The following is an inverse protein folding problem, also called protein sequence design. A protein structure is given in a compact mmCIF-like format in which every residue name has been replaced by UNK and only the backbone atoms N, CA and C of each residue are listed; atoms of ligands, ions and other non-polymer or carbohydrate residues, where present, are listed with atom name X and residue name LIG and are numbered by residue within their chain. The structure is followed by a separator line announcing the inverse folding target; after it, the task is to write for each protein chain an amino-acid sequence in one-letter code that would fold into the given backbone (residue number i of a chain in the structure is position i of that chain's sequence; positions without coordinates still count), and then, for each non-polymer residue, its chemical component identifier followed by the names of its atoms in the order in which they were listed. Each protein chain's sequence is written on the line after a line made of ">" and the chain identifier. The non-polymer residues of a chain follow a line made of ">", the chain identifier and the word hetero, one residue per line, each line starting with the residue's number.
data_IF_791933424999
#
_entry.id   IF_791933424999
#
_cell.length_a   1.000
_cell.length_b   1.000
_cell.length_c   1.000
_cell.angle_alpha   90.00
_cell.angle_beta   90.00
_cell.angle_gamma   90.00
#
_symmetry.space_group_name_H-M   'P 1'
#
loop_
_entity.id
_entity.type
_entity.pdbx_description
1 polymer ?
#
# COMPACT_ATOMS: atom_id res chain seq x y z
N UNK A 1 8.80 -23.39 -34.21
CA UNK A 1 8.08 -22.74 -33.92
C UNK A 1 8.67 -22.78 -32.19
N UNK A 2 8.70 -21.44 -31.94
CA UNK A 2 8.95 -21.14 -30.43
C UNK A 2 7.57 -21.48 -29.33
N UNK A 3 7.34 -21.96 -28.70
CA UNK A 3 6.38 -21.93 -27.63
C UNK A 3 6.41 -20.13 -27.01
N UNK A 4 5.13 -19.51 -27.47
CA UNK A 4 4.89 -18.39 -27.13
C UNK A 4 4.00 -18.57 -25.76
N UNK A 5 5.33 -19.43 -24.39
CA UNK A 5 4.62 -18.90 -23.28
C UNK A 5 5.07 -17.66 -22.65
N UNK A 6 4.38 -16.59 -23.07
CA UNK A 6 4.93 -15.46 -22.69
C UNK A 6 4.91 -14.75 -21.51
N UNK A 7 5.89 -14.31 -21.23
CA UNK A 7 5.51 -13.46 -19.78
C UNK A 7 5.30 -12.42 -20.07
N UNK A 8 4.01 -11.37 -19.84
CA UNK A 8 3.74 -10.11 -19.97
C UNK A 8 4.67 -9.07 -19.75
N UNK A 9 5.57 -9.40 -19.12
CA UNK A 9 6.60 -8.08 -19.20
C UNK A 9 8.32 -8.77 -19.72
N UNK A 10 9.17 -7.69 -19.44
CA UNK A 10 10.81 -8.45 -19.93
C UNK A 10 10.91 -6.92 -19.19
N UNK A 11 12.17 -7.86 -18.49
CA UNK A 11 13.45 -6.55 -18.34
C UNK A 11 14.42 -6.78 -19.05
N UNK A 12 14.83 -5.18 -19.77
CA UNK A 12 15.78 -5.23 -20.47
C UNK A 12 17.08 -4.81 -19.39
N UNK A 13 18.09 -5.25 -19.46
CA UNK A 13 19.45 -4.68 -18.97
C UNK A 13 20.05 -3.89 -20.05
N UNK A 14 19.80 -2.53 -19.86
CA UNK A 14 20.92 -1.77 -20.98
C UNK A 14 21.89 -1.69 -20.63
N UNK A 15 22.70 -2.35 -22.05
CA UNK A 15 24.23 -2.29 -22.31
C UNK A 15 24.83 -1.44 -23.33
N UNK A 16 25.75 -0.84 -23.08
CA UNK A 16 26.70 -0.22 -23.79
C UNK A 16 26.66 -0.39 -25.06
N UNK A 17 26.20 1.14 -25.71
CA UNK A 17 25.70 1.39 -26.88
C UNK A 17 24.14 1.51 -27.19
N UNK A 18 23.30 0.67 -26.26
CA UNK A 18 21.81 0.98 -26.15
C UNK A 18 21.04 2.25 -26.38
N UNK A 19 20.10 2.44 -26.94
CA UNK A 19 19.00 3.41 -26.99
C UNK A 19 18.04 3.18 -26.78
N UNK A 20 16.82 4.03 -26.12
CA UNK A 20 15.75 3.53 -25.99
C UNK A 20 14.74 3.24 -27.18
N UNK A 21 15.36 3.66 -28.74
CA UNK A 21 15.03 3.47 -30.06
C UNK A 21 15.67 1.37 -30.61
N UNK A 22 16.65 1.64 -29.50
CA UNK A 22 16.91 -0.16 -30.56
C UNK A 22 16.15 -1.07 -29.44
N UNK A 23 16.49 -0.28 -27.72
CA UNK A 23 15.69 -1.41 -27.06
C UNK A 23 13.88 -1.19 -27.38
N UNK A 24 13.27 -0.42 -27.90
CA UNK A 24 12.10 -0.34 -28.49
C UNK A 24 11.92 -1.70 -29.82
N UNK A 25 12.38 -1.55 -30.85
CA UNK A 25 12.76 -2.38 -31.77
C UNK A 25 13.17 -3.54 -31.66
N UNK A 26 14.11 -3.68 -30.74
CA UNK A 26 14.52 -4.91 -30.43
C UNK A 26 13.09 -6.06 -29.46
N UNK A 27 12.39 -5.55 -28.79
CA UNK A 27 11.45 -5.99 -28.52
C UNK A 27 10.02 -5.33 -28.86
N UNK A 28 9.86 -5.22 -29.72
CA UNK A 28 8.79 -4.47 -30.95
C UNK A 28 7.31 -3.53 -30.27
N UNK A 29 7.75 -2.75 -29.61
CA UNK A 29 7.23 -1.63 -28.88
C UNK A 29 7.41 -0.57 -29.42
N UNK A 30 6.27 0.09 -29.33
CA UNK A 30 6.29 1.26 -29.17
C UNK A 30 7.15 2.27 -28.76
N UNK A 31 7.96 3.14 -29.08
CA UNK A 31 8.97 3.73 -28.29
C UNK A 31 8.52 4.74 -27.51
N UNK A 32 7.43 5.73 -27.70
CA UNK A 32 6.58 6.35 -26.89
C UNK A 32 6.25 5.72 -25.58
N UNK A 33 5.44 4.33 -26.16
CA UNK A 33 5.38 3.48 -24.94
C UNK A 33 6.10 2.88 -23.77
N UNK A 34 7.21 2.83 -24.20
CA UNK A 34 8.91 2.40 -23.32
C UNK A 34 8.90 3.48 -22.92
N UNK A 35 9.02 4.70 -23.39
CA UNK A 35 9.12 5.86 -22.00
C UNK A 35 8.11 6.07 -21.49
N UNK A 36 6.91 5.80 -21.43
CA UNK A 36 5.84 6.50 -20.78
C UNK A 36 5.87 5.63 -19.23
N UNK A 37 6.13 3.92 -19.82
CA UNK A 37 5.97 2.58 -19.12
C UNK A 37 7.25 2.75 -17.61
N UNK A 38 7.91 3.25 -18.38
CA UNK A 38 9.36 3.50 -17.54
C UNK A 38 9.57 5.35 -16.58
N UNK A 39 8.30 5.48 -17.05
CA UNK A 39 8.62 7.11 -16.28
C UNK A 39 9.83 7.96 -16.97
N UNK A 40 10.40 7.75 -18.65
CA UNK A 40 11.84 8.58 -18.59
C UNK A 40 11.43 10.08 -18.93
N UNK A 41 12.39 10.44 -18.75
CA UNK A 41 12.01 12.10 -18.96
C UNK A 41 13.89 12.91 -19.33
N UNK A 42 13.25 13.71 -20.28
CA UNK A 42 14.63 14.26 -21.17
C UNK A 42 15.67 15.06 -20.32
N UNK A 43 16.69 14.81 -20.84
CA UNK A 43 17.08 13.68 -22.02
C UNK A 43 17.26 12.35 -21.93
N UNK A 44 16.50 11.81 -22.63
CA UNK A 44 16.75 9.98 -22.27
C UNK A 44 18.05 9.13 -22.34
N UNK A 45 18.63 9.89 -21.07
CA UNK A 45 20.05 9.23 -20.93
C UNK A 45 19.99 7.84 -20.24
N UNK A 46 20.21 6.49 -20.96
CA UNK A 46 20.59 5.45 -20.09
C UNK A 46 22.07 4.84 -19.82
N UNK A 47 21.99 4.52 -19.00
CA UNK A 47 23.08 3.72 -18.10
C UNK A 47 23.31 2.61 -18.42
N UNK A 48 24.70 1.73 -19.02
CA UNK A 48 24.98 0.89 -18.70
C UNK A 48 24.31 0.15 -17.34
N UNK A 49 23.62 -1.37 -17.04
CA UNK A 49 23.32 -1.90 -16.33
C UNK A 49 21.87 -1.16 -15.59
N UNK A 50 21.24 0.02 -15.52
CA UNK A 50 20.12 0.39 -15.96
C UNK A 50 19.17 -0.59 -16.42
N UNK A 51 18.15 -0.99 -15.83
CA UNK A 51 16.84 -1.43 -16.17
C UNK A 51 15.56 -1.40 -16.74
N UNK A 52 15.60 -1.47 -17.40
CA UNK A 52 13.99 -1.15 -18.50
C UNK A 52 12.68 -2.22 -18.51
N UNK A 53 12.21 -1.64 -17.68
CA UNK A 53 10.60 -2.46 -18.34
C UNK A 53 10.63 -2.53 -19.28
N UNK A 54 10.08 -3.52 -19.91
CA UNK A 54 9.25 -3.78 -21.36
C UNK A 54 8.18 -4.76 -21.46
N UNK A 55 7.03 -3.38 -20.90
CA UNK A 55 5.92 -4.82 -21.20
C UNK A 55 5.26 -5.23 -22.46
N UNK A 56 4.93 -6.49 -22.41
CA UNK A 56 4.30 -7.33 -23.33
C UNK A 56 2.42 -7.11 -23.78
N UNK A 57 1.94 -6.27 -24.06
CA UNK A 57 0.68 -6.02 -24.16
C UNK A 57 -0.35 -7.43 -24.72
N UNK A 58 -1.11 -7.83 -24.36
CA UNK A 58 -1.98 -9.17 -25.01
C UNK A 58 -3.09 -8.44 -26.26
N UNK A 59 -3.25 -6.88 -25.64
CA UNK A 59 -4.59 -6.47 -26.10
C UNK A 59 -4.11 -4.94 -26.17
N UNK A 60 -4.57 -4.32 -27.25
CA UNK A 60 -4.50 -2.69 -26.63
C UNK A 60 -5.38 -2.23 -27.51
N UNK A 61 -5.56 -0.84 -27.78
CA UNK A 61 -6.67 -0.48 -28.19
C UNK A 61 -6.23 1.15 -28.32
N UNK A 62 -6.90 1.87 -29.85
CA UNK A 62 -6.69 3.17 -30.09
C UNK A 62 -7.67 3.69 -29.64
N UNK A 63 -7.51 5.24 -29.02
CA UNK A 63 -8.75 5.84 -28.35
C UNK A 63 -8.91 6.69 -30.05
N UNK A 64 -10.57 6.65 -29.59
CA UNK A 64 -11.30 7.57 -31.27
C UNK A 64 -11.94 8.67 -30.45
N UNK A 65 -12.02 9.39 -31.42
CA UNK A 65 -12.91 10.60 -30.84
C UNK A 65 -14.36 9.96 -30.75
N UNK A 66 -14.36 10.60 -29.17
CA UNK A 66 -15.67 10.53 -28.51
C UNK A 66 -15.88 9.20 -27.73
N UNK A 67 -14.49 8.42 -27.37
CA UNK A 67 -14.49 7.36 -26.33
C UNK A 67 -14.63 8.10 -24.92
N UNK A 68 -14.72 7.27 -24.57
CA UNK A 68 -14.59 7.29 -22.95
C UNK A 68 -14.04 6.25 -22.23
N UNK A 69 -13.14 5.81 -20.83
CA UNK A 69 -12.98 4.64 -20.46
C UNK A 69 -13.94 4.50 -19.99
N UNK A 70 -15.18 4.25 -20.01
CA UNK A 70 -16.27 3.63 -19.67
C UNK A 70 -16.37 3.10 -20.98
N UNK A 71 -16.72 3.43 -22.03
CA UNK A 71 -17.22 2.85 -23.04
C UNK A 71 -16.25 1.94 -24.18
N UNK A 72 -14.99 2.05 -23.82
CA UNK A 72 -14.02 1.42 -24.20
C UNK A 72 -13.90 0.64 -23.26
N UNK A 73 -14.39 0.52 -21.95
CA UNK A 73 -13.96 -1.05 -20.85
C UNK A 73 -15.15 -1.83 -20.88
N UNK A 74 -16.74 -1.22 -21.78
CA UNK A 74 -17.91 -1.89 -21.66
C UNK A 74 -17.65 -2.81 -23.15
N UNK A 75 -16.85 -2.08 -24.12
CA UNK A 75 -16.88 -2.44 -25.34
C UNK A 75 -15.88 -3.65 -25.21
N UNK A 76 -14.89 -3.69 -24.34
CA UNK A 76 -13.99 -4.60 -24.53
C UNK A 76 -13.34 -5.57 -23.33
N UNK A 77 -14.60 -6.01 -22.41
CA UNK A 77 -15.10 -7.07 -22.01
C UNK A 77 -13.96 -6.44 -20.84
N UNK A 78 -13.36 -5.24 -20.15
CA UNK A 78 -12.87 -4.94 -19.04
C UNK A 78 -13.61 -3.85 -17.83
N UNK A 79 -12.68 -3.96 -17.13
CA UNK A 79 -13.16 -2.00 -16.56
C UNK A 79 -12.57 -1.04 -16.43
N UNK A 80 -12.88 -0.06 -15.91
CA UNK A 80 -12.43 1.47 -16.12
C UNK A 80 -10.92 0.85 -14.93
N UNK A 81 -11.38 0.35 -13.71
CA UNK A 81 -10.04 -0.41 -12.79
C UNK A 81 -8.68 -0.58 -13.62
N UNK A 82 -9.27 -2.31 -14.34
CA UNK A 82 -7.84 -2.38 -15.24
C UNK A 82 -7.59 -1.64 -16.23
N UNK A 83 -7.94 -0.93 -16.69
CA UNK A 83 -7.88 0.52 -17.30
C UNK A 83 -6.74 1.32 -17.07
N UNK A 84 -7.29 1.30 -15.58
CA UNK A 84 -6.18 2.28 -14.92
C UNK A 84 -4.99 1.31 -14.83
N UNK A 85 -5.20 0.41 -13.83
CA UNK A 85 -3.90 -0.62 -13.41
C UNK A 85 -3.01 -0.74 -14.76
N UNK A 86 -3.27 -1.17 -15.98
CA UNK A 86 -2.82 -0.94 -17.36
C UNK A 86 -2.04 -0.26 -18.15
N UNK A 87 -2.39 1.48 -17.02
CA UNK A 87 -2.36 2.20 -18.09
C UNK A 87 -1.93 3.45 -16.45
N UNK A 88 -0.50 3.45 -16.22
CA UNK A 88 -0.16 4.39 -15.10
C UNK A 88 -0.19 5.73 -15.95
N UNK A 89 0.16 5.64 -16.77
CA UNK A 89 0.26 6.79 -16.92
C UNK A 89 -1.05 8.31 -16.81
N UNK A 90 -2.32 7.09 -16.69
CA UNK A 90 -3.63 7.72 -17.01
C UNK A 90 -3.50 8.68 -15.27
N UNK A 91 -2.84 8.40 -14.25
CA UNK A 91 -2.75 8.93 -13.44
C UNK A 91 -3.80 8.47 -12.20
N UNK A 92 -4.40 7.89 -12.41
CA UNK A 92 -5.92 7.10 -12.14
C UNK A 92 -6.69 8.15 -12.44
N UNK A 93 -7.04 8.90 -13.82
CA UNK A 93 -7.89 10.12 -14.25
C UNK A 93 -8.62 9.11 -15.81
N UNK A 94 -9.69 9.68 -15.94
CA UNK A 94 -10.52 9.35 -16.95
C UNK A 94 -9.62 10.00 -18.31
N UNK A 95 -9.07 10.93 -18.19
CA UNK A 95 -9.03 11.84 -19.31
C UNK A 95 -7.68 10.75 -20.39
N UNK A 96 -8.10 10.73 -21.76
CA UNK A 96 -7.77 10.56 -22.97
C UNK A 96 -8.05 11.36 -23.86
N UNK A 97 -7.43 10.96 -24.88
CA UNK A 97 -7.12 11.52 -26.21
C UNK A 97 -7.54 10.89 -27.56
N UNK A 98 -7.59 11.29 -28.28
CA UNK A 98 -7.85 10.41 -29.91
C UNK A 98 -6.18 10.31 -30.17
N UNK A 99 -6.09 8.72 -31.04
CA UNK A 99 -4.84 8.70 -31.40
C UNK A 99 -4.21 7.91 -29.67
N UNK A 100 -4.37 8.01 -28.75
CA UNK A 100 -4.13 7.28 -27.62
C UNK A 100 -3.68 5.82 -27.55
N UNK A 101 -2.76 5.13 -26.95
CA UNK A 101 -2.72 3.89 -27.35
C UNK A 101 -3.03 3.70 -25.63
N UNK A 102 -3.81 2.66 -25.48
CA UNK A 102 -3.94 2.21 -24.01
C UNK A 102 -3.65 0.25 -24.18
N UNK A 103 -3.79 0.01 -23.29
CA UNK A 103 -3.58 -1.39 -22.76
C UNK A 103 -4.77 -2.16 -22.34
N UNK A 104 -4.76 -3.35 -22.95
CA UNK A 104 -6.65 -3.62 -22.52
C UNK A 104 -6.39 -4.59 -21.45
N UNK A 105 -5.09 -5.75 -22.43
CA UNK A 105 -4.46 -6.71 -21.19
C UNK A 105 -3.74 -7.08 -21.52
N UNK A 106 -2.83 -7.85 -20.44
CA UNK A 106 -1.66 -8.54 -20.19
C UNK A 106 -1.81 -10.21 -20.23
N UNK A 107 -1.22 -10.63 -20.69
CA UNK A 107 -0.84 -12.50 -21.18
C UNK A 107 -2.14 -13.03 -19.57
N UNK A 108 -1.03 -14.04 -19.21
CA UNK A 108 -1.67 -14.79 -18.41
C UNK A 108 -1.52 -14.15 -16.75
N UNK A 109 -2.03 -14.26 -15.99
CA UNK A 109 -2.27 -13.75 -14.51
C UNK A 109 -1.32 -14.66 -13.83
N UNK A 110 -0.34 -14.17 -12.72
CA UNK A 110 0.19 -15.11 -12.27
C UNK A 110 -0.77 -15.27 -11.06
N UNK A 111 -1.55 -14.58 -10.82
CA UNK A 111 -2.04 -14.72 -9.64
C UNK A 111 -2.54 -13.66 -8.71
N UNK A 112 -3.50 -13.53 -7.53
CA UNK A 112 -4.05 -11.93 -7.27
C UNK A 112 -3.14 -11.82 -5.55
N UNK A 113 -2.71 -10.76 -5.15
CA UNK A 113 -2.33 -10.74 -3.96
C UNK A 113 -3.35 -9.23 -3.28
N UNK A 114 -3.54 -9.12 -2.28
CA UNK A 114 -3.75 -7.86 -1.57
C UNK A 114 -2.15 -6.65 -1.33
N UNK A 115 -2.41 -5.90 -1.46
CA UNK A 115 -1.74 -4.34 -1.82
C UNK A 115 -1.87 -3.63 -0.53
N UNK A 116 -1.22 -2.93 -0.01
CA UNK A 116 -1.42 -2.70 1.62
C UNK A 116 -0.44 -0.81 1.24
N UNK A 117 -0.88 0.09 0.90
CA UNK A 117 -0.37 1.08 1.09
C UNK A 117 -0.74 2.01 2.34
N UNK A 118 1.00 2.54 2.97
CA UNK A 118 0.53 4.11 3.89
C UNK A 118 0.53 5.61 3.41
N UNK A 119 -0.20 6.39 3.76
CA UNK A 119 -0.43 7.70 3.51
C UNK A 119 -0.40 8.80 5.08
N UNK A 120 -0.37 9.92 4.77
CA UNK A 120 0.09 11.02 5.51
C UNK A 120 -1.11 11.66 5.27
N UNK A 121 -2.37 12.53 6.03
CA UNK A 121 -2.98 12.78 5.63
C UNK A 121 -2.74 14.08 4.75
N UNK A 122 -1.27 14.62 4.80
CA UNK A 122 -0.93 15.63 4.24
C UNK A 122 -0.33 14.86 2.80
N UNK A 123 -0.44 13.83 2.21
CA UNK A 123 -0.04 13.66 0.69
C UNK A 123 -0.82 14.31 -0.43
N UNK A 124 0.51 14.61 -1.44
CA UNK A 124 -0.04 15.15 -2.64
C UNK A 124 -1.09 14.14 -2.88
N UNK A 125 -1.86 14.76 -3.60
CA UNK A 125 -3.56 13.78 -4.07
C UNK A 125 -3.35 13.97 -5.34
N UNK A 126 -2.45 14.09 -6.00
CA UNK A 126 -1.73 13.24 -7.46
C UNK A 126 -1.60 11.81 -7.02
N UNK A 127 -0.03 12.15 -6.34
CA UNK A 127 0.22 10.88 -5.79
C UNK A 127 -0.65 9.92 -5.54
N UNK A 128 -1.52 10.25 -4.49
CA UNK A 128 -2.71 9.28 -3.51
C UNK A 128 -3.68 9.06 -4.87
N UNK A 129 -3.73 9.34 -6.12
CA UNK A 129 -4.62 9.05 -6.99
C UNK A 129 -4.08 8.36 -7.95
N UNK A 130 -2.83 8.26 -8.50
CA UNK A 130 -1.75 7.33 -9.17
C UNK A 130 -1.83 6.57 -8.62
N UNK A 131 -1.78 5.99 -7.28
CA UNK A 131 -1.67 4.85 -6.31
C UNK A 131 -2.72 3.97 -6.32
N UNK A 132 -3.70 4.94 -5.90
CA UNK A 132 -4.97 4.10 -5.36
C UNK A 132 -5.17 2.52 -6.32
N UNK A 133 -5.58 2.83 -7.50
CA UNK A 133 -5.66 1.56 -8.45
C UNK A 133 -5.16 0.69 -7.96
N UNK A 134 -4.03 0.54 -7.21
CA UNK A 134 -3.23 -0.97 -7.66
C UNK A 134 -3.03 -1.16 -5.70
N UNK A 135 -4.03 -0.31 -5.52
CA UNK A 135 -4.18 -0.82 -3.68
C UNK A 135 -5.53 -1.61 -3.69
N UNK A 136 -5.06 -2.85 -2.51
CA UNK A 136 -6.47 -3.07 -1.90
C UNK A 136 -6.90 -2.00 -0.22
N UNK A 137 -5.98 -1.96 0.16
CA UNK A 137 -6.11 -1.16 1.74
C UNK A 137 -5.14 0.26 1.43
N UNK A 138 -5.82 0.90 2.09
CA UNK A 138 -5.15 2.25 2.32
C UNK A 138 -5.08 2.56 4.10
N UNK A 139 -3.94 2.33 4.63
CA UNK A 139 -3.46 2.40 6.18
C UNK A 139 -3.43 4.33 6.15
N UNK A 140 -4.29 4.86 6.54
CA UNK A 140 -4.46 6.49 7.19
C UNK A 140 -3.55 6.44 8.18
N UNK A 141 -2.40 7.23 8.21
CA UNK A 141 -1.52 7.32 9.59
C UNK A 141 -1.81 8.65 10.12
N UNK A 142 -1.83 9.18 11.30
CA UNK A 142 -1.90 8.22 11.98
C UNK A 142 -2.95 8.63 13.44
N UNK A 143 -3.33 7.95 13.98
CA UNK A 143 -4.27 8.84 15.28
C UNK A 143 -3.55 7.78 16.56
N UNK A 144 -3.64 9.07 17.56
CA UNK A 144 -3.36 8.33 18.86
C UNK A 144 -4.65 8.47 19.88
N UNK A 145 -4.48 7.93 20.94
CA UNK A 145 -5.24 7.84 22.11
C UNK A 145 -5.12 8.73 23.47
N UNK A 146 -5.81 9.05 24.73
CA UNK A 146 -5.57 9.52 25.83
C UNK A 146 -5.46 8.54 26.69
N UNK A 147 -5.05 8.86 27.96
CA UNK A 147 -5.20 7.62 29.10
C UNK A 147 -6.33 7.05 29.26
N UNK A 148 -7.71 7.98 29.01
CA UNK A 148 -9.27 7.37 29.61
C UNK A 148 -9.34 6.66 28.16
N UNK A 149 -9.03 6.30 26.92
CA UNK A 149 -9.16 5.46 25.82
C UNK A 149 -9.86 6.13 24.67
N UNK A 150 -10.13 7.93 25.16
CA UNK A 150 -10.60 8.19 23.71
C UNK A 150 -9.42 9.36 22.51
N UNK A 151 -10.16 8.51 21.38
CA UNK A 151 -9.07 8.55 20.24
C UNK A 151 -8.92 10.02 20.29
N UNK A 152 -7.84 10.75 20.30
CA UNK A 152 -7.15 12.11 19.70
C UNK A 152 -7.90 12.69 18.35
N UNK A 153 -7.97 13.43 18.27
CA UNK A 153 -8.18 14.64 16.82
C UNK A 153 -7.54 14.54 16.07
N UNK A 154 -7.77 13.78 14.68
CA UNK A 154 -7.52 14.08 13.19
C UNK A 154 -8.04 14.08 11.68
N UNK A 155 -7.69 14.19 10.88
CA UNK A 155 -8.54 14.39 9.76
C UNK A 155 -7.94 13.74 8.49
N UNK A 156 -8.95 12.37 8.54
CA UNK A 156 -8.76 11.21 7.22
C UNK A 156 -9.91 11.45 5.89
N UNK A 157 -10.77 12.60 6.39
CA UNK A 157 -11.72 12.64 5.39
C UNK A 157 -11.86 12.21 4.14
N UNK A 158 -10.91 13.09 3.62
CA UNK A 158 -10.65 13.36 2.38
C UNK A 158 -9.91 11.57 1.93
N UNK A 159 -8.88 11.25 2.44
CA UNK A 159 -8.57 10.00 2.09
C UNK A 159 -9.32 9.07 2.07
N UNK A 160 -10.48 9.07 3.38
CA UNK A 160 -11.40 7.79 2.95
C UNK A 160 -12.07 7.91 1.68
N UNK A 161 -12.62 9.04 1.77
CA UNK A 161 -13.43 9.49 0.41
C UNK A 161 -12.78 8.98 -1.27
N UNK A 162 -11.55 9.48 -0.82
CA UNK A 162 -10.55 8.98 -2.30
C UNK A 162 -10.74 7.63 -1.89
N UNK A 163 -10.23 6.61 -1.21
CA UNK A 163 -10.16 5.41 -1.34
C UNK A 163 -11.36 4.65 -1.65
N UNK A 164 -12.46 5.27 -1.31
CA UNK A 164 -13.44 4.45 -1.60
C UNK A 164 -13.89 4.86 -3.13
N UNK A 165 -13.75 5.86 -3.50
CA UNK A 165 -13.83 6.15 -5.10
C UNK A 165 -13.46 5.16 -6.03
N UNK A 166 -12.36 4.65 -5.33
CA UNK A 166 -11.05 3.96 -6.13
C UNK A 166 -11.46 1.86 -5.47
N UNK A 167 -12.41 2.20 -4.97
CA UNK A 167 -12.71 0.86 -4.42
C UNK A 167 -11.97 0.05 -3.53
N UNK A 168 -10.79 1.39 -2.93
CA UNK A 168 -10.22 0.30 -1.85
C UNK A 168 -10.34 0.74 -0.49
N UNK A 169 -10.01 -0.08 0.23
CA UNK A 169 -10.31 0.02 1.77
C UNK A 169 -9.67 0.56 2.55
N UNK A 170 -9.96 1.71 3.17
CA UNK A 170 -9.38 2.34 3.87
C UNK A 170 -8.95 1.96 5.46
N UNK A 171 -7.79 1.66 6.27
CA UNK A 171 -7.59 1.65 7.24
C UNK A 171 -7.76 2.85 8.39
N UNK A 172 -8.00 2.51 9.36
CA UNK A 172 -6.91 3.71 10.69
C UNK A 172 -5.90 3.30 11.35
N UNK A 173 -5.48 4.02 10.89
CA UNK A 173 -3.90 3.38 11.89
C UNK A 173 -4.08 3.89 13.18
N UNK A 174 -3.66 2.89 14.03
CA UNK A 174 -4.06 3.40 15.65
C UNK A 174 -2.82 3.15 16.47
N UNK A 175 -1.85 4.09 16.40
CA UNK A 175 -0.74 4.37 17.63
C UNK A 175 -0.97 4.44 18.51
N UNK A 176 0.56 4.37 19.54
CA UNK A 176 0.69 4.79 21.22
C UNK A 176 1.35 6.80 20.70
N UNK A 177 1.03 7.09 19.55
CA UNK A 177 1.32 8.79 19.41
C UNK A 177 1.00 9.34 20.64
N UNK A 178 1.66 10.15 21.11
CA UNK A 178 0.98 11.64 22.17
C UNK A 178 0.91 12.48 20.57
N UNK A 179 0.68 13.53 21.80
CA UNK A 179 0.09 15.01 21.19
C UNK A 179 1.53 15.60 20.50
N UNK A 180 2.61 15.09 21.56
CA UNK A 180 4.10 15.43 20.94
C UNK A 180 4.61 14.59 19.64
N UNK A 181 3.83 13.96 18.77
CA UNK A 181 4.14 12.74 17.58
C UNK A 181 4.98 12.03 18.24
N UNK A 182 5.42 11.96 19.27
CA UNK A 182 6.52 10.57 19.73
C UNK A 182 5.43 9.38 20.29
N UNK A 183 6.14 8.47 19.76
CA UNK A 183 5.67 6.77 20.62
C UNK A 183 6.06 6.44 21.85
N UNK A 184 5.13 5.89 22.57
CA UNK A 184 4.93 6.17 23.80
C UNK A 184 4.94 4.58 24.51
N UNK A 185 5.91 3.99 24.85
CA UNK A 185 5.29 2.36 25.68
C UNK A 185 4.84 2.22 27.02
N UNK A 186 5.59 3.89 27.75
CA UNK A 186 4.47 4.11 28.74
C UNK A 186 2.59 4.03 28.73
N UNK A 187 2.02 4.90 27.04
CA UNK A 187 0.91 5.28 27.29
C UNK A 187 0.40 3.38 26.37
N UNK A 188 1.32 2.49 25.56
CA UNK A 188 0.85 1.04 25.44
C UNK A 188 0.84 0.62 26.75
N UNK A 189 1.75 0.42 27.75
CA UNK A 189 1.69 0.09 29.24
C UNK A 189 0.67 0.60 29.90
N UNK A 190 0.23 1.51 30.03
CA UNK A 190 -0.97 2.10 30.88
C UNK A 190 -2.48 1.96 30.24
N UNK A 191 -2.62 1.93 28.78
CA UNK A 191 -3.69 1.07 28.11
C UNK A 191 -3.82 -0.03 28.23
N UNK A 192 -2.91 -0.84 28.09
CA UNK A 192 -3.00 -2.65 28.17
C UNK A 192 -3.17 -3.02 29.54
N UNK A 193 -2.89 -2.52 30.68
CA UNK A 193 -3.34 -2.77 31.92
C UNK A 193 -4.32 -2.06 32.48
N UNK A 194 -4.96 -0.83 32.11
CA UNK A 194 -5.83 -0.15 32.24
C UNK A 194 -7.53 -1.24 31.59
N UNK A 195 -8.20 -1.88 32.52
CA UNK A 195 -9.54 -2.36 31.79
C UNK A 195 -10.48 -1.32 31.34
N UNK A 196 -10.78 -0.58 31.71
CA UNK A 196 -11.86 0.48 31.64
C UNK A 196 -11.01 1.61 30.39
N UNK A 197 -10.05 1.48 30.37
CA UNK A 197 -9.19 2.73 29.41
C UNK A 197 -9.43 1.47 27.88
N UNK A 198 -9.08 0.59 28.78
CA UNK A 198 -9.02 -0.47 26.80
C UNK A 198 -10.37 -0.72 26.35
N UNK A 199 -11.36 -0.70 27.33
CA UNK A 199 -12.62 -0.75 26.77
C UNK A 199 -13.36 0.04 26.13
N UNK A 200 -12.68 1.11 26.57
CA UNK A 200 -13.28 2.69 26.40
C UNK A 200 -12.73 2.90 24.79
N UNK A 201 -11.06 2.44 24.20
CA UNK A 201 -10.75 2.73 23.71
C UNK A 201 -11.47 1.80 21.90
N UNK A 202 -11.58 0.57 22.46
CA UNK A 202 -12.67 -0.62 21.64
C UNK A 202 -13.82 -0.44 21.21
N UNK A 203 -14.07 0.89 22.23
CA UNK A 203 -15.53 1.51 21.46
C UNK A 203 -15.96 2.63 21.01
N UNK A 204 -14.51 3.47 21.25
CA UNK A 204 -14.52 4.50 20.29
C UNK A 204 -14.28 3.90 19.63
N UNK A 205 -13.20 3.24 18.60
CA UNK A 205 -12.64 2.65 17.56
C UNK A 205 -13.49 2.45 16.62
N UNK A 206 -14.71 1.58 17.32
CA UNK A 206 -15.97 1.30 16.73
C UNK A 206 -16.73 2.56 16.03
N UNK A 207 -16.69 3.18 16.82
CA UNK A 207 -17.69 4.71 16.59
C UNK A 207 -17.30 5.32 15.46
N UNK A 208 -15.66 5.20 15.72
CA UNK A 208 -14.77 6.46 14.83
C UNK A 208 -14.74 5.62 13.14
N UNK A 209 -14.92 4.50 13.23
CA UNK A 209 -14.67 3.68 11.98
C UNK A 209 -16.21 3.96 11.09
N UNK A 210 -17.17 3.61 12.00
CA UNK A 210 -18.40 3.72 11.57
C UNK A 210 -18.45 4.99 10.72
N UNK A 211 -18.75 6.17 11.83
CA UNK A 211 -18.60 7.55 11.60
C UNK A 211 -18.09 7.75 10.72
N UNK A 212 -16.39 7.80 10.05
CA UNK A 212 -15.78 7.97 9.33
C UNK A 212 -15.86 7.74 8.00
N UNK A 213 -16.19 6.44 8.00
CA UNK A 213 -16.20 5.05 7.39
C UNK A 213 -15.07 4.42 6.78
N UNK A 214 -14.48 4.28 7.36
CA UNK A 214 -13.12 3.15 7.73
C UNK A 214 -13.38 1.81 7.21
N UNK A 215 -12.67 0.91 6.90
CA UNK A 215 -12.96 -0.51 6.55
C UNK A 215 -12.28 -1.48 7.66
N UNK A 216 -11.57 -0.87 8.46
CA UNK A 216 -11.13 -1.39 9.78
C UNK A 216 -10.12 -0.70 10.25
N UNK A 217 -8.99 -1.53 11.19
CA UNK A 217 -8.17 -0.41 11.67
C UNK A 217 -6.65 -1.20 11.84
N UNK A 218 -5.62 -0.30 11.59
CA UNK A 218 -4.38 -0.90 11.76
C UNK A 218 -3.48 -1.04 12.79
N UNK A 219 -3.22 -1.79 13.77
CA UNK A 219 -3.09 -1.59 15.15
C UNK A 219 -1.36 -1.04 15.08
N UNK A 220 -0.59 -0.13 15.63
CA UNK A 220 0.94 -0.29 14.98
C UNK A 220 1.09 0.29 16.51
N UNK A 221 1.49 -0.72 17.92
CA UNK A 221 2.03 -0.29 19.20
C UNK A 221 3.49 -0.27 18.56
N UNK A 222 4.07 -0.12 19.18
CA UNK A 222 5.75 0.60 19.09
C UNK A 222 6.22 0.65 20.75
N UNK A 223 7.04 0.03 20.72
CA UNK A 223 8.11 0.04 21.70
C UNK A 223 7.02 -0.40 23.19
N UNK A 224 6.38 -1.33 23.34
CA UNK A 224 5.66 -2.48 24.32
C UNK A 224 6.80 -2.81 24.68
N UNK A 225 6.57 -2.73 26.59
CA UNK A 225 7.08 -3.13 27.33
C UNK A 225 7.38 -4.77 26.82
N UNK A 226 7.99 -5.46 27.25
CA UNK A 226 8.48 -6.37 27.10
C UNK A 226 7.43 -7.53 28.07
N UNK A 227 7.05 -7.24 29.12
CA UNK A 227 6.21 -7.73 30.17
C UNK A 227 4.69 -7.42 29.50
N UNK A 228 4.43 -6.77 29.02
CA UNK A 228 2.97 -6.66 28.26
C UNK A 228 2.71 -7.34 27.12
N UNK A 229 3.63 -8.32 26.49
CA UNK A 229 3.51 -8.69 25.36
C UNK A 229 2.13 -9.77 25.38
N UNK A 230 1.81 -10.45 26.22
CA UNK A 230 0.49 -11.19 26.09
C UNK A 230 -0.61 -10.32 26.26
N UNK A 231 -0.48 -9.17 27.39
CA UNK A 231 -1.61 -8.07 27.33
C UNK A 231 -1.52 -7.36 26.26
N UNK A 232 -1.40 -6.99 24.78
CA UNK A 232 -0.76 -6.52 23.76
C UNK A 232 -1.74 -7.64 23.12
N UNK A 233 -1.48 -8.76 22.67
CA UNK A 233 -2.07 -9.40 21.95
C UNK A 233 -3.30 -9.92 22.34
N UNK A 234 -3.71 -9.99 23.83
CA UNK A 234 -5.08 -10.07 24.16
C UNK A 234 -6.07 -9.16 24.12
N UNK A 235 -5.49 -7.71 23.88
CA UNK A 235 -5.63 -6.24 23.29
C UNK A 235 -6.14 -6.67 22.23
N UNK A 236 -5.35 -6.75 20.75
CA UNK A 236 -5.72 -7.23 19.50
C UNK A 236 -6.51 -8.06 19.09
N UNK A 237 -6.99 -9.32 19.90
CA UNK A 237 -7.97 -10.01 19.86
C UNK A 237 -8.81 -9.62 20.35
N UNK A 238 -9.09 -8.70 21.29
CA UNK A 238 -10.56 -7.80 22.00
C UNK A 238 -10.75 -6.89 20.94
N UNK A 239 -9.99 -6.42 20.28
CA UNK A 239 -10.68 -5.06 19.21
C UNK A 239 -11.00 -6.02 18.11
N UNK A 240 -10.61 -7.31 17.86
CA UNK A 240 -11.05 -8.46 16.41
C UNK A 240 -12.40 -8.79 17.06
N UNK A 241 -12.52 -9.03 17.90
CA UNK A 241 -13.84 -9.88 18.44
C UNK A 241 -14.82 -8.84 18.57
N UNK A 242 -14.47 -7.58 18.69
CA UNK A 242 -15.23 -6.70 18.78
C UNK A 242 -15.97 -5.89 17.29
N UNK A 243 -14.43 -5.84 16.52
CA UNK A 243 -14.69 -5.25 15.47
C UNK A 243 -15.21 -5.98 13.75
N UNK A 244 -14.90 -7.33 13.84
CA UNK A 244 -14.98 -8.58 12.98
C UNK A 244 -16.70 -8.68 12.61
N UNK A 245 -17.52 -8.80 13.31
CA UNK A 245 -18.80 -9.21 13.31
C UNK A 245 -19.66 -7.64 12.73
N UNK A 246 -19.01 -6.74 12.63
CA UNK A 246 -19.72 -5.84 11.76
C UNK A 246 -18.65 -5.57 10.54
N UNK A 247 -18.04 -6.54 10.61
CA UNK A 247 -17.07 -6.40 8.84
C UNK A 247 -16.15 -5.53 8.87
N UNK A 248 -15.11 -5.31 10.14
CA UNK A 248 -14.30 -4.44 9.89
C UNK A 248 -13.12 -5.49 9.86
N UNK A 249 -11.84 -5.11 9.21
CA UNK A 249 -10.49 -5.90 9.30
C UNK A 249 -9.72 -5.43 10.12
N UNK A 250 -8.82 -6.13 10.95
CA UNK A 250 -7.86 -6.00 11.51
C UNK A 250 -6.45 -6.53 11.17
N UNK A 251 -5.84 -5.50 11.06
CA UNK A 251 -3.95 -5.48 11.04
C UNK A 251 -3.50 -5.25 12.45
N UNK A 252 -2.47 -5.46 12.64
CA UNK A 252 -1.63 -5.62 13.40
C UNK A 252 -0.19 -5.63 12.68
N UNK A 253 0.50 -4.32 13.13
CA UNK A 253 1.36 -3.97 12.49
C UNK A 253 3.29 -4.43 13.32
N UNK A 254 4.14 -5.57 13.10
CA UNK A 254 4.89 -5.84 13.60
C UNK A 254 6.43 -5.72 13.45
N UNK A 255 6.92 -5.22 14.02
CA UNK A 255 8.88 -5.49 13.90
C UNK A 255 9.53 -6.26 13.28
N UNK A 256 10.06 -5.75 12.06
CA UNK A 256 11.37 -7.07 11.56
C UNK A 256 12.01 -7.79 12.43
N UNK A 257 11.94 -9.27 13.15
CA UNK A 257 12.57 -9.94 13.74
C UNK A 257 13.29 -10.75 12.91
N UNK A 258 14.72 -11.15 13.61
CA UNK A 258 15.48 -12.07 12.57
C UNK A 258 15.69 -13.21 13.36
N UNK A 259 15.07 -13.38 14.96
CA UNK A 259 14.47 -14.50 15.48
C UNK A 259 13.98 -14.33 16.61
N UNK A 260 12.96 -15.12 16.90
CA UNK A 260 11.83 -15.24 17.86
C UNK A 260 12.52 -14.43 19.67
N UNK A 261 13.68 -14.60 19.66
CA UNK A 261 14.26 -14.15 20.78
C UNK A 261 15.18 -12.83 20.44
N UNK A 262 14.75 -12.11 19.77
CA UNK A 262 15.72 -11.28 19.35
C UNK A 262 15.39 -10.11 20.40
N UNK A 263 16.28 -9.36 21.25
CA UNK A 263 16.39 -8.56 22.19
C UNK A 263 16.16 -7.36 21.67
N UNK A 264 15.28 -6.05 22.50
CA UNK A 264 15.30 -5.05 22.14
C UNK A 264 13.71 -4.35 22.47
N UNK A 265 13.67 -3.42 22.93
CA UNK A 265 11.93 -3.06 23.47
C UNK A 265 11.31 -2.56 21.84
N UNK A 266 11.59 -2.58 21.04
CA UNK A 266 11.01 -2.20 19.13
C UNK A 266 10.13 -3.77 19.21
N UNK A 267 11.14 -5.00 19.48
CA UNK A 267 11.12 -6.37 18.85
C UNK A 267 10.37 -7.15 20.11
N UNK A 268 10.62 -7.23 21.53
CA UNK A 268 10.66 -8.22 22.45
C UNK A 268 8.77 -8.53 22.74
N UNK A 269 8.36 -7.68 22.88
CA UNK A 269 6.88 -7.29 22.75
C UNK A 269 5.73 -7.94 21.32
N UNK A 270 6.67 -8.04 20.35
CA UNK A 270 5.87 -8.55 19.39
C UNK A 270 5.88 -10.13 19.08
N UNK A 271 5.28 -10.78 19.93
CA UNK A 271 4.94 -11.79 19.56
C UNK A 271 4.53 -12.44 18.26
N UNK A 272 5.03 -12.87 17.13
CA UNK A 272 4.33 -13.49 16.04
C UNK A 272 3.22 -14.07 16.21
N UNK A 273 3.48 -15.52 16.74
CA UNK A 273 2.31 -16.29 16.76
C UNK A 273 1.34 -15.67 17.70
N UNK A 274 1.30 -15.35 18.62
CA UNK A 274 0.18 -14.89 19.55
C UNK A 274 -0.54 -12.86 18.64
N UNK A 275 0.19 -12.55 17.72
CA UNK A 275 -0.32 -11.60 17.15
C UNK A 275 -0.92 -11.86 16.22
N UNK A 276 -0.11 -12.89 15.46
CA UNK A 276 -0.90 -13.02 14.17
C UNK A 276 -1.86 -13.95 14.17
N UNK A 277 -2.07 -14.74 15.44
CA UNK A 277 -3.56 -15.43 15.59
C UNK A 277 -4.66 -14.32 16.34
N UNK A 278 -4.11 -12.82 16.66
CA UNK A 278 -4.77 -12.43 17.48
C UNK A 278 -5.55 -11.26 16.28
N UNK A 279 -4.93 -11.28 15.27
CA UNK A 279 -5.22 -10.09 13.96
C UNK A 279 -5.74 -11.32 12.99
N UNK A 280 -6.54 -10.37 12.11
CA UNK A 280 -7.10 -10.96 10.75
C UNK A 280 -5.95 -10.73 9.61
N UNK A 281 -4.70 -9.86 9.77
CA UNK A 281 -3.60 -9.78 9.00
C UNK A 281 -2.48 -9.75 9.96
N UNK A 282 -1.07 -9.63 9.71
CA UNK A 282 -0.33 -8.96 10.24
C UNK A 282 1.13 -8.29 9.00
N UNK A 283 1.07 -7.31 9.71
CA UNK A 283 2.40 -6.46 8.66
C UNK A 283 3.17 -6.35 9.10
N UNK A 284 4.55 -7.19 8.51
CA UNK A 284 5.86 -7.27 8.84
C UNK A 284 6.14 -5.79 8.35
N UNK A 285 7.40 -5.02 9.47
CA UNK A 285 7.74 -3.49 8.80
C UNK A 285 9.31 -3.33 8.32
N UNK A 286 9.05 -4.26 7.13
CA UNK A 286 10.38 -4.72 6.49
C UNK A 286 11.02 -3.61 5.84
N UNK A 287 11.30 -2.76 6.14
CA UNK A 287 11.51 -0.98 5.46
C UNK A 287 12.59 -0.69 6.26
N UNK A 288 13.07 0.67 6.01
CA UNK A 288 13.83 1.79 6.73
C UNK A 288 15.24 0.72 6.38
N UNK A 289 15.83 0.20 5.84
CA UNK A 289 17.09 -0.52 5.82
C UNK A 289 18.20 0.50 6.24
N UNK A 290 17.77 1.42 5.77
CA UNK A 290 18.99 2.34 5.77
C UNK A 290 18.27 3.87 6.49
N UNK A 291 18.55 5.16 6.84
CA UNK A 291 18.22 6.36 7.38
C UNK A 291 19.42 7.43 6.86
N UNK A 292 18.48 8.87 6.44
CA UNK A 292 18.98 10.03 5.83
C UNK A 292 20.84 10.19 7.16
N UNK A 293 20.96 10.10 8.34
CA UNK A 293 21.92 10.05 9.34
C UNK A 293 22.75 8.69 9.44
N UNK A 294 22.23 7.20 8.59
CA UNK A 294 23.37 6.41 8.87
C UNK A 294 24.13 6.34 7.57
N UNK A 295 25.50 5.61 7.27
CA UNK A 295 26.20 6.15 6.54
C UNK A 295 25.15 4.97 5.00
N UNK A 296 26.44 5.18 4.12
CA UNK A 296 25.31 4.74 2.40
C UNK A 296 25.29 3.71 2.98
N UNK A 297 24.02 2.84 2.42
CA UNK A 297 23.65 1.49 2.47
C UNK A 297 23.59 0.71 1.27
N UNK A 298 24.18 -0.66 1.01
CA UNK A 298 23.20 -1.33 -0.43
C UNK A 298 21.95 -1.12 -0.27
N UNK A 299 21.76 -1.28 -1.35
CA UNK A 299 20.05 -1.94 -1.76
C UNK A 299 19.39 -3.01 -1.12
N UNK A 300 18.62 -2.96 -0.02
CA UNK A 300 18.38 -3.90 0.63
C UNK A 300 17.91 -5.27 -0.12
N UNK A 301 18.49 -6.25 0.40
CA UNK A 301 18.94 -7.47 -0.30
C UNK A 301 17.39 -8.37 -0.58
#
# INVERSE_FOLDING_TARGET
>A
MQEKGGFSMVIHVVQPGDSLYRIAQLHSVPLPFLIQQNELHEPYRLTPGQTIVVPQPEKTYIVRRGDTLGSIAAQNGTTVMQLWQNNPQLGGTDRIQPGQMLVLSYGNKLGRFAVNGYAYPSIDLRVLRRTLPYLTYLSVFSVGFDNAGRILPFSAELLVRMARQYQVKPLLVLTTLGEDGQFSGERAHRLLNIPTARAALIENLAQVLAMQGFAGVDIDFEYVPPEDADAYAAFVRSVRERLSPAGYTVFAALAPKTSAAQQGLLYEAHDYAALGSAADRALLMTYEWGYALSAQMEVAP
#
